data_IF_969917617132
#
_entry.id   IF_969917617132
#
_cell.length_a   1.000
_cell.length_b   1.000
_cell.length_c   1.000
_cell.angle_alpha   90.00
_cell.angle_beta   90.00
_cell.angle_gamma   90.00
#
_symmetry.space_group_name_H-M   'P 1'
#
loop_
_entity.id
_entity.type
_entity.pdbx_description
1 polymer ?
#
# COMPACT_ATOMS: atom_id res chain seq x y z
N UNK A 1 -61.08 -63.56 -18.03
CA UNK A 1 -60.74 -61.70 -17.28
C UNK A 1 -59.33 -61.66 -17.58
N UNK A 2 -59.00 -60.95 -18.41
CA UNK A 2 -57.64 -60.23 -18.66
C UNK A 2 -57.66 -58.30 -19.09
N UNK A 3 -57.07 -57.86 -17.75
CA UNK A 3 -57.07 -56.42 -17.49
C UNK A 3 -55.55 -56.03 -18.60
N UNK A 4 -56.03 -55.14 -19.72
CA UNK A 4 -55.00 -54.42 -20.02
C UNK A 4 -54.88 -53.24 -19.28
N UNK A 5 -53.56 -52.99 -19.13
CA UNK A 5 -52.71 -52.57 -17.77
C UNK A 5 -52.53 -50.85 -19.05
N UNK A 6 -53.21 -49.56 -18.86
CA UNK A 6 -52.52 -48.51 -20.06
C UNK A 6 -51.28 -47.59 -19.04
N UNK A 7 -50.39 -47.86 -19.87
CA UNK A 7 -48.57 -47.09 -18.81
C UNK A 7 -49.38 -45.82 -19.85
N UNK A 8 -49.36 -45.17 -18.55
CA UNK A 8 -49.68 -43.12 -19.04
C UNK A 8 -48.02 -42.82 -18.63
N UNK A 9 -47.79 -42.23 -19.94
CA UNK A 9 -46.40 -41.13 -20.14
C UNK A 9 -47.12 -40.03 -19.84
N UNK A 10 -46.21 -39.74 -18.52
CA UNK A 10 -46.33 -37.97 -18.47
C UNK A 10 -45.46 -37.42 -19.24
N UNK A 11 -46.08 -36.69 -20.13
CA UNK A 11 -45.09 -35.78 -21.36
C UNK A 11 -45.27 -34.56 -20.48
N UNK A 12 -43.80 -34.34 -19.68
CA UNK A 12 -43.57 -33.11 -18.90
C UNK A 12 -43.29 -31.95 -20.11
N UNK A 13 -44.43 -31.04 -20.35
CA UNK A 13 -44.22 -29.61 -21.14
C UNK A 13 -43.54 -29.09 -20.40
N UNK A 14 -42.18 -28.91 -21.04
CA UNK A 14 -41.64 -27.96 -20.72
C UNK A 14 -41.84 -26.53 -21.92
N UNK A 15 -42.20 -25.63 -20.86
CA UNK A 15 -42.81 -24.87 -21.38
C UNK A 15 -41.18 -23.98 -22.48
N UNK A 16 -40.93 -23.52 -23.79
CA UNK A 16 -40.35 -22.46 -24.19
C UNK A 16 -40.32 -21.25 -24.06
N UNK A 17 -40.30 -20.30 -22.66
CA UNK A 17 -40.40 -18.99 -23.05
C UNK A 17 -39.50 -18.40 -23.27
N UNK A 18 -39.59 -17.63 -24.04
CA UNK A 18 -38.64 -16.87 -24.95
C UNK A 18 -38.78 -15.16 -24.18
N UNK A 19 -37.97 -14.17 -24.28
CA UNK A 19 -37.74 -13.29 -23.91
C UNK A 19 -38.78 -12.39 -24.92
N UNK A 20 -39.58 -11.06 -25.02
CA UNK A 20 -40.00 -10.27 -25.51
C UNK A 20 -38.93 -9.63 -26.13
N UNK A 21 -38.84 -8.91 -27.28
CA UNK A 21 -38.08 -7.48 -28.07
C UNK A 21 -38.32 -6.72 -26.91
N UNK A 22 -39.39 -5.95 -26.55
CA UNK A 22 -39.44 -5.05 -25.20
C UNK A 22 -38.94 -5.33 -24.51
N UNK A 23 -39.38 -6.06 -23.80
CA UNK A 23 -38.39 -6.59 -22.33
C UNK A 23 -36.89 -6.48 -22.30
N UNK A 24 -36.32 -6.65 -23.60
CA UNK A 24 -35.24 -6.70 -23.90
C UNK A 24 -34.74 -5.52 -24.05
N UNK A 25 -35.48 -4.90 -24.40
CA UNK A 25 -34.95 -3.06 -24.57
C UNK A 25 -35.45 -2.30 -23.31
N UNK A 26 -35.78 -2.73 -22.63
CA UNK A 26 -36.15 -2.18 -20.95
C UNK A 26 -35.09 -2.43 -20.24
N UNK A 27 -34.31 -3.78 -20.51
CA UNK A 27 -33.42 -4.38 -19.51
C UNK A 27 -31.92 -3.32 -19.98
N UNK A 28 -31.69 -3.63 -21.59
CA UNK A 28 -30.77 -2.78 -21.51
C UNK A 28 -30.77 -1.20 -21.12
N UNK A 29 -32.22 -0.48 -21.06
CA UNK A 29 -32.25 0.63 -20.80
C UNK A 29 -31.86 1.19 -19.52
N UNK A 30 -32.66 -0.19 -18.30
CA UNK A 30 -32.38 -0.18 -17.11
C UNK A 30 -30.59 -0.25 -16.68
N UNK A 31 -30.03 -1.38 -17.54
CA UNK A 31 -28.73 -1.46 -17.30
C UNK A 31 -27.68 -0.64 -17.63
N UNK A 32 -28.09 0.29 -18.82
CA UNK A 32 -26.81 1.56 -19.51
C UNK A 32 -27.25 2.49 -18.43
N UNK A 33 -28.47 2.80 -17.87
CA UNK A 33 -28.80 3.63 -16.62
C UNK A 33 -27.75 3.23 -15.56
N UNK A 34 -27.99 2.48 -14.90
CA UNK A 34 -27.05 1.76 -13.64
C UNK A 34 -25.39 1.92 -14.19
N UNK A 35 -25.30 1.75 -15.28
CA UNK A 35 -23.75 1.50 -15.74
C UNK A 35 -23.18 3.09 -15.62
N UNK A 36 -23.58 3.78 -16.41
CA UNK A 36 -23.56 5.00 -16.25
C UNK A 36 -23.75 5.84 -14.99
N UNK A 37 -24.16 5.88 -13.94
CA UNK A 37 -23.74 6.59 -12.69
C UNK A 37 -23.08 5.85 -11.68
N UNK A 38 -22.45 4.65 -11.84
CA UNK A 38 -20.81 3.58 -11.23
C UNK A 38 -20.23 4.33 -11.30
N UNK A 39 -19.59 4.45 -12.20
CA UNK A 39 -17.86 4.66 -12.84
C UNK A 39 -17.36 5.74 -12.04
N UNK A 40 -17.93 7.13 -12.17
CA UNK A 40 -16.70 7.77 -11.36
C UNK A 40 -16.51 7.39 -9.60
N UNK A 41 -17.59 7.10 -8.81
CA UNK A 41 -17.34 6.71 -7.62
C UNK A 41 -15.94 5.54 -7.32
N UNK A 42 -16.12 4.50 -8.13
CA UNK A 42 -14.83 3.92 -7.94
C UNK A 42 -13.66 4.51 -8.57
N UNK A 43 -13.15 5.05 -9.01
CA UNK A 43 -11.71 5.85 -9.37
C UNK A 43 -10.89 6.28 -7.86
N UNK A 44 -12.08 7.01 -7.21
CA UNK A 44 -11.59 7.65 -5.75
C UNK A 44 -11.41 6.32 -5.12
N UNK A 45 -12.23 5.19 -4.68
CA UNK A 45 -11.81 4.26 -3.62
C UNK A 45 -10.98 3.89 -4.07
N UNK A 46 -10.56 3.16 -5.39
CA UNK A 46 -9.20 2.53 -5.64
C UNK A 46 -8.09 3.48 -5.35
N UNK A 47 -7.92 4.72 -5.89
CA UNK A 47 -7.06 5.66 -5.26
C UNK A 47 -6.77 5.52 -3.91
N UNK A 48 -7.89 5.54 -3.00
CA UNK A 48 -7.68 5.70 -1.48
C UNK A 48 -7.52 4.19 -1.24
N UNK A 49 -7.76 3.05 -1.88
CA UNK A 49 -7.07 1.69 -1.11
C UNK A 49 -5.70 1.69 -1.96
N UNK A 50 -5.49 2.11 -2.79
CA UNK A 50 -3.89 1.81 -3.24
C UNK A 50 -2.88 2.87 -2.10
N UNK A 51 -3.59 3.80 -1.57
CA UNK A 51 -2.87 4.80 -0.69
C UNK A 51 -2.83 4.06 0.38
N UNK A 52 -3.59 3.38 1.15
CA UNK A 52 -3.65 2.80 2.18
C UNK A 52 -2.89 1.54 2.08
N UNK A 53 -2.73 0.62 1.07
CA UNK A 53 -2.39 -0.31 0.86
C UNK A 53 -0.39 0.18 0.94
N UNK A 54 -0.42 1.14 0.29
CA UNK A 54 1.35 1.64 0.31
C UNK A 54 1.52 1.79 1.65
N UNK A 55 0.72 2.63 2.51
CA UNK A 55 1.12 2.86 3.65
C UNK A 55 1.15 1.64 4.83
N UNK A 56 0.22 0.67 4.56
CA UNK A 56 1.08 -0.45 5.76
C UNK A 56 2.09 -1.22 4.42
N UNK A 57 2.24 -1.36 3.51
CA UNK A 57 2.99 -1.68 2.99
C UNK A 57 4.55 -1.16 3.55
N UNK A 58 4.74 0.30 4.02
CA UNK A 58 5.82 0.77 4.32
C UNK A 58 5.58 0.81 5.44
N UNK A 59 4.52 0.49 6.64
CA UNK A 59 5.03 0.65 7.91
C UNK A 59 5.64 -0.65 8.27
N UNK A 60 4.53 -1.62 7.18
CA UNK A 60 5.12 -3.35 7.81
C UNK A 60 6.59 -3.38 7.68
N UNK A 61 7.56 -2.78 6.18
CA UNK A 61 8.44 -2.74 5.93
C UNK A 61 9.45 -2.10 7.05
N UNK A 62 9.12 -0.87 8.06
CA UNK A 62 9.32 0.04 8.96
C UNK A 62 9.69 -0.75 10.09
N UNK A 63 8.89 -1.61 10.65
CA UNK A 63 8.50 -2.61 11.30
C UNK A 63 10.03 -3.49 11.61
N UNK A 64 10.03 -4.14 10.12
CA UNK A 64 11.24 -5.10 9.43
C UNK A 64 12.22 -4.70 10.23
N UNK A 65 12.22 -3.51 9.23
CA UNK A 65 13.78 -2.80 9.02
C UNK A 65 14.23 -2.25 11.30
N UNK A 66 13.35 -1.72 11.78
CA UNK A 66 13.91 -1.78 13.16
C UNK A 66 14.05 -3.22 14.02
N UNK A 67 12.63 -4.16 13.60
CA UNK A 67 13.36 -5.56 14.38
C UNK A 67 14.80 -6.13 13.57
N UNK A 68 15.18 -5.61 12.48
CA UNK A 68 16.73 -6.09 11.94
C UNK A 68 17.65 -5.37 12.58
N UNK A 69 17.21 -3.81 13.17
CA UNK A 69 18.09 -3.23 13.96
C UNK A 69 18.28 -3.42 14.91
N UNK A 70 17.45 -4.17 15.82
CA UNK A 70 17.61 -4.45 16.97
C UNK A 70 17.96 -5.86 17.64
N UNK A 71 17.73 -6.58 16.36
CA UNK A 71 18.72 -8.70 16.26
C UNK A 71 19.64 -8.07 15.48
N UNK A 72 20.53 -7.44 15.14
CA UNK A 72 22.10 -7.37 14.87
C UNK A 72 22.02 -7.84 13.14
N UNK A 73 21.01 -8.45 12.68
CA UNK A 73 20.74 -9.51 11.68
C UNK A 73 21.39 -8.34 10.22
N UNK A 74 22.45 -9.33 9.50
CA UNK A 74 23.66 -8.79 8.94
C UNK A 74 24.05 -7.78 9.12
N UNK A 75 24.32 -7.24 10.52
CA UNK A 75 25.69 -6.60 10.83
C UNK A 75 27.17 -7.07 10.68
N UNK A 76 27.96 -6.16 9.77
CA UNK A 76 29.09 -6.38 10.20
C UNK A 76 30.01 -5.63 10.94
N UNK A 77 31.08 -6.42 11.32
CA UNK A 77 32.10 -5.03 12.40
C UNK A 77 31.42 -3.50 11.70
N UNK A 78 31.24 -2.39 12.54
CA UNK A 78 31.63 -1.24 12.39
C UNK A 78 29.85 -0.57 12.18
N UNK A 79 29.17 -1.57 11.73
CA UNK A 79 27.65 -1.20 11.71
C UNK A 79 26.56 -1.11 12.65
N UNK A 80 26.59 0.31 12.53
CA UNK A 80 25.23 0.43 14.30
C UNK A 80 24.09 0.83 13.68
N UNK A 81 23.90 1.16 12.30
CA UNK A 81 22.13 1.41 11.27
C UNK A 81 22.10 0.18 10.88
N UNK A 82 20.43 0.08 11.02
CA UNK A 82 19.33 -0.44 10.05
C UNK A 82 18.54 0.73 9.46
N UNK A 83 18.32 0.60 8.24
CA UNK A 83 17.68 1.78 7.69
C UNK A 83 16.89 1.91 6.23
N UNK A 84 16.21 2.77 6.07
CA UNK A 84 15.80 2.83 4.78
C UNK A 84 16.17 4.21 3.88
N UNK A 85 16.70 4.32 2.66
CA UNK A 85 16.82 5.32 1.91
C UNK A 85 15.96 5.76 0.78
N UNK A 86 15.46 6.59 0.65
CA UNK A 86 13.90 7.13 -0.83
C UNK A 86 15.04 8.17 -1.21
N UNK A 87 15.47 7.83 -2.26
CA UNK A 87 16.71 8.08 -3.13
C UNK A 87 16.61 9.67 -4.12
N UNK A 88 15.70 9.75 -4.09
CA UNK A 88 14.67 11.27 -4.63
C UNK A 88 13.44 11.77 -4.25
N UNK A 89 13.40 12.78 -4.92
CA UNK A 89 11.75 13.53 -5.03
C UNK A 89 10.66 12.51 -5.99
N UNK A 90 9.84 12.29 -5.23
CA UNK A 90 8.52 11.22 -5.87
C UNK A 90 9.31 10.40 -6.02
N UNK A 91 9.82 9.44 -5.43
CA UNK A 91 10.39 7.84 -5.23
C UNK A 91 9.13 6.85 -5.20
N UNK A 92 9.14 6.19 -6.41
CA UNK A 92 8.18 4.93 -6.14
C UNK A 92 8.74 3.98 -5.24
N UNK A 93 9.70 3.76 -5.19
CA UNK A 93 10.21 2.99 -3.66
C UNK A 93 11.57 3.24 -3.10
N UNK A 94 11.99 2.60 -2.13
CA UNK A 94 13.02 2.72 -0.83
C UNK A 94 14.01 1.80 -1.14
N UNK A 95 15.30 1.67 -0.59
CA UNK A 95 16.30 0.71 -0.58
C UNK A 95 16.59 0.68 0.86
N UNK A 96 16.29 -0.84 1.60
CA UNK A 96 17.39 -1.04 2.74
C UNK A 96 18.61 -0.99 2.68
N UNK A 97 19.40 -0.57 3.84
CA UNK A 97 20.66 -0.65 3.88
C UNK A 97 21.25 -0.72 5.51
N UNK A 98 22.32 -1.22 5.54
CA UNK A 98 22.97 -1.04 6.53
C UNK A 98 24.35 0.18 6.83
N UNK A 99 24.40 0.71 7.97
CA UNK A 99 25.71 1.95 7.88
C UNK A 99 25.84 1.98 9.20
N UNK A 100 26.87 2.34 9.45
CA UNK A 100 28.05 2.98 10.99
C UNK A 100 27.33 4.50 11.07
N UNK A 101 27.26 5.33 9.88
CA UNK A 101 27.16 6.80 10.56
C UNK A 101 25.20 7.40 10.20
N UNK A 102 24.40 8.07 10.78
CA UNK A 102 23.11 8.70 10.37
C UNK A 102 22.99 9.75 10.33
N UNK A 103 24.58 10.82 9.64
CA UNK A 103 24.55 11.86 8.88
C UNK A 103 24.11 11.98 7.59
N UNK A 104 23.60 11.00 7.02
CA UNK A 104 23.85 11.48 5.32
C UNK A 104 22.66 10.15 4.63
N UNK A 105 22.01 10.76 4.04
CA UNK A 105 21.19 9.84 3.18
C UNK A 105 22.85 8.88 1.17
N UNK A 106 23.65 9.70 1.82
CA UNK A 106 24.65 8.84 1.00
C UNK A 106 25.58 8.61 0.99
N UNK A 107 26.13 7.19 0.56
CA UNK A 107 27.70 6.57 1.03
C UNK A 107 28.99 7.59 1.28
N UNK A 108 28.91 7.52 2.44
CA UNK A 108 30.27 8.37 3.20
C UNK A 108 31.01 7.17 3.89
N UNK A 109 30.18 6.39 4.20
CA UNK A 109 31.08 5.11 5.60
C UNK A 109 30.81 4.01 4.46
N UNK A 110 31.02 3.00 5.69
CA UNK A 110 30.37 1.44 5.12
C UNK A 110 28.83 1.42 5.05
N UNK A 111 28.33 2.33 3.90
CA UNK A 111 26.60 2.24 3.74
C UNK A 111 26.62 0.95 2.46
N UNK A 112 26.10 -0.17 3.27
CA UNK A 112 25.50 -1.22 2.35
C UNK A 112 24.16 -1.87 1.73
N UNK A 113 24.12 -1.71 0.85
CA UNK A 113 22.56 -1.95 0.03
C UNK A 113 21.88 -3.39 0.33
N UNK A 114 21.44 -3.31 1.29
CA UNK A 114 20.68 -4.89 1.29
C UNK A 114 19.28 -5.43 0.78
N UNK A 115 18.96 -4.77 -0.08
CA UNK A 115 18.02 -4.87 -0.99
C UNK A 115 17.58 -3.65 -1.48
N UNK A 116 16.25 -3.54 -2.17
CA UNK A 116 15.34 -2.79 -2.38
C UNK A 116 13.65 -3.11 -1.98
N UNK A 117 12.84 -1.83 -1.75
CA UNK A 117 11.58 -2.55 -1.48
C UNK A 117 10.88 -2.71 -3.09
N UNK A 118 9.41 -3.54 -3.30
CA UNK A 118 9.05 -3.43 -4.41
C UNK A 118 8.26 -1.94 -4.49
N UNK A 119 8.52 -1.82 -6.01
CA UNK A 119 7.93 -0.26 -6.46
C UNK A 119 6.47 0.02 -6.28
N UNK A 120 5.82 0.74 -5.45
CA UNK A 120 4.23 1.27 -5.28
C UNK A 120 3.97 1.27 -6.50
N UNK A 121 2.51 1.20 -6.91
CA UNK A 121 2.10 0.80 -8.17
C UNK A 121 1.63 2.63 -8.52
N UNK A 122 1.77 2.87 -9.96
CA UNK A 122 1.39 4.27 -10.35
C UNK A 122 0.41 4.88 -10.14
N UNK A 123 0.38 6.11 -9.74
CA UNK A 123 1.04 6.98 -9.51
C UNK A 123 1.73 7.48 -8.17
N UNK A 124 1.44 6.40 -7.48
CA UNK A 124 1.79 6.28 -5.67
C UNK A 124 3.53 7.08 -5.66
N UNK A 125 4.18 8.10 -4.93
CA UNK A 125 5.46 8.36 -5.15
C UNK A 125 5.62 8.77 -3.22
N UNK A 126 7.03 8.75 -2.65
CA UNK A 126 7.57 9.03 -1.53
C UNK A 126 8.34 10.30 -1.52
N UNK A 127 7.41 11.16 -0.51
CA UNK A 127 8.22 12.25 -0.40
C UNK A 127 8.49 13.58 -1.30
N UNK A 128 8.72 14.32 -1.00
CA UNK A 128 9.31 15.50 -2.09
C UNK A 128 10.27 15.66 -2.56
N UNK A 129 11.60 15.08 -1.53
CA UNK A 129 12.98 15.27 -1.48
C UNK A 129 13.56 13.97 -1.13
N UNK A 130 14.89 13.64 -0.87
CA UNK A 130 15.70 12.71 -0.32
C UNK A 130 15.44 12.79 0.74
N UNK A 131 15.19 11.30 1.57
CA UNK A 131 15.24 11.52 2.90
C UNK A 131 15.50 10.23 3.31
N UNK A 132 15.88 9.72 4.49
CA UNK A 132 16.49 8.48 5.17
C UNK A 132 16.05 8.41 6.82
N UNK A 133 15.90 7.13 6.90
CA UNK A 133 15.63 6.85 8.30
C UNK A 133 16.20 5.48 8.97
N UNK A 134 17.07 6.11 9.83
CA UNK A 134 17.82 5.10 10.72
C UNK A 134 17.47 4.37 11.78
N UNK A 135 16.95 3.45 12.51
CA UNK A 135 17.15 2.18 13.61
C UNK A 135 18.06 1.91 14.18
N UNK A 136 18.66 2.38 15.53
CA UNK A 136 19.90 2.42 16.12
C UNK A 136 20.06 0.32 16.38
N UNK A 137 21.15 -0.13 16.19
CA UNK A 137 20.84 -1.47 16.80
C UNK A 137 20.72 -1.31 17.96
N UNK A 138 22.02 -0.35 18.95
CA UNK A 138 21.57 -0.63 20.39
C UNK A 138 20.49 -0.12 21.32
N UNK A 139 19.57 0.27 20.33
CA UNK A 139 18.19 0.34 21.23
C UNK A 139 17.34 1.21 20.87
N UNK A 140 17.14 0.11 19.56
CA UNK A 140 16.28 0.93 17.76
C UNK A 140 15.55 2.33 18.15
N UNK A 141 16.06 2.97 18.60
CA UNK A 141 16.18 4.84 18.23
C UNK A 141 16.15 4.91 16.76
N UNK A 142 15.10 5.95 16.49
CA UNK A 142 14.83 6.22 15.23
C UNK A 142 15.92 7.82 15.50
N UNK A 143 16.45 7.74 14.05
CA UNK A 143 17.20 8.90 13.44
C UNK A 143 16.73 9.36 12.18
N UNK A 144 16.83 10.57 11.50
CA UNK A 144 16.03 11.12 10.24
C UNK A 144 17.56 11.58 9.58
N UNK A 145 17.54 12.07 8.39
CA UNK A 145 18.32 13.11 7.15
C UNK A 145 17.51 13.45 5.97
N UNK A 146 16.64 14.66 6.05
CA UNK A 146 16.22 14.72 4.94
C UNK A 146 14.69 14.40 4.87
N UNK A 147 14.37 13.94 6.15
CA UNK A 147 12.80 13.67 6.09
C UNK A 147 12.08 14.99 6.94
N UNK A 148 10.63 15.32 6.36
CA UNK A 148 10.04 15.94 6.75
C UNK A 148 9.31 15.93 8.52
N UNK A 149 9.36 17.15 8.93
CA UNK A 149 7.75 16.85 10.24
C UNK A 149 6.53 16.37 9.45
N UNK A 150 5.72 15.58 9.90
CA UNK A 150 4.00 15.35 9.64
C UNK A 150 3.59 16.70 9.57
N UNK A 151 2.58 16.74 8.60
CA UNK A 151 2.13 18.06 8.07
C UNK A 151 0.70 18.22 9.63
N UNK A 152 0.39 19.69 9.83
CA UNK A 152 -0.32 20.04 10.42
C UNK A 152 -1.43 18.96 11.06
N UNK A 153 -1.85 19.23 11.89
CA UNK A 153 -3.40 17.75 12.03
C UNK A 153 -3.14 16.59 11.57
N UNK A 154 -1.70 15.89 11.33
CA UNK A 154 -1.59 14.38 11.26
C UNK A 154 -0.40 13.97 12.19
N UNK A 155 -0.23 12.83 12.99
CA UNK A 155 0.64 12.69 13.20
C UNK A 155 1.40 13.33 14.51
N UNK A 156 0.67 14.58 15.27
CA UNK A 156 1.75 15.46 15.57
C UNK A 156 2.89 15.23 16.41
N UNK A 157 4.05 16.18 16.24
CA UNK A 157 4.89 16.03 16.82
C UNK A 157 6.48 14.80 16.45
N UNK A 158 5.77 14.08 15.21
CA UNK A 158 6.50 12.89 14.59
C UNK A 158 7.13 13.44 13.55
N UNK A 159 7.93 12.84 12.82
CA UNK A 159 8.56 12.95 11.68
C UNK A 159 8.17 11.94 10.36
N UNK A 160 7.50 12.28 9.80
CA UNK A 160 6.98 11.91 8.58
C UNK A 160 7.24 10.95 7.08
N UNK A 161 7.47 10.00 6.53
CA UNK A 161 6.95 9.65 5.65
C UNK A 161 5.99 10.15 4.49
N UNK A 162 5.45 11.05 3.87
CA UNK A 162 5.00 11.32 2.80
C UNK A 162 4.24 9.87 1.77
N UNK A 163 3.17 9.42 1.54
CA UNK A 163 3.14 8.72 0.31
C UNK A 163 1.81 9.13 -0.13
N UNK A 164 2.15 9.44 -1.65
CA UNK A 164 1.18 10.51 -2.28
C UNK A 164 1.18 9.62 -3.25
N UNK A 165 -0.35 10.08 -4.23
CA UNK A 165 -0.54 9.58 -5.39
C UNK A 165 -0.91 11.09 -5.98
N UNK A 166 -1.27 12.18 -5.69
CA UNK A 166 -0.85 13.10 -5.87
C UNK A 166 -0.58 14.85 -5.08
N UNK A 167 0.21 15.92 -5.71
CA UNK A 167 -0.10 16.90 -4.33
C UNK A 167 -1.03 16.89 -3.52
N UNK A 168 -2.17 16.98 -3.25
CA UNK A 168 -3.11 17.29 -2.38
C UNK A 168 -3.88 15.79 -1.72
N UNK A 169 -3.02 14.54 -2.29
CA UNK A 169 -4.10 12.79 -1.93
C UNK A 169 -2.95 12.39 -1.46
N UNK A 170 -2.50 12.29 -0.04
CA UNK A 170 -1.44 11.89 0.52
C UNK A 170 -1.81 10.85 2.20
N UNK A 171 -1.12 9.96 2.50
CA UNK A 171 -1.15 8.96 3.88
C UNK A 171 0.51 9.27 4.35
N UNK A 172 0.31 9.08 5.58
CA UNK A 172 1.68 9.26 6.03
C UNK A 172 2.05 8.05 7.31
N UNK A 173 3.56 7.73 7.18
CA UNK A 173 4.11 7.39 8.35
C UNK A 173 4.93 7.91 9.33
N UNK A 174 4.36 8.04 10.45
CA UNK A 174 5.44 8.70 11.30
C UNK A 174 5.86 7.92 12.52
N UNK A 175 7.05 8.25 12.04
CA UNK A 175 8.02 8.09 13.30
C UNK A 175 8.42 9.11 13.99
N UNK A 176 8.66 8.58 15.73
CA UNK A 176 9.02 9.57 16.73
C UNK A 176 10.84 9.50 17.02
N UNK A 177 11.37 9.74 17.48
CA UNK A 177 13.02 9.35 18.22
C UNK A 177 13.38 8.50 18.72
N UNK A 178 12.48 8.17 19.32
CA UNK A 178 12.04 6.43 20.30
C UNK A 178 11.89 5.40 19.35
N UNK A 179 11.99 5.44 17.95
CA UNK A 179 11.24 4.29 17.07
C UNK A 179 9.78 4.12 16.71
N UNK A 180 8.87 4.60 17.96
CA UNK A 180 7.37 4.56 18.05
C UNK A 180 7.36 5.05 16.11
N UNK A 181 6.02 4.11 15.82
CA UNK A 181 5.77 4.44 14.32
C UNK A 181 4.36 4.35 14.42
N UNK A 182 3.38 5.42 13.79
CA UNK A 182 2.05 5.37 13.67
C UNK A 182 2.01 6.00 12.02
N UNK A 183 0.55 5.22 11.61
CA UNK A 183 -0.02 5.59 10.48
C UNK A 183 -1.01 6.94 10.63
N UNK A 184 -0.92 7.57 9.56
CA UNK A 184 -2.33 8.54 9.83
C UNK A 184 -3.62 7.56 9.32
N UNK A 185 -4.96 8.04 10.06
CA UNK A 185 -6.20 7.42 9.58
C UNK A 185 -6.54 8.11 8.49
#
# INVERSE_FOLDING_TARGET
>A
MSISARNIRNEVLITESGFTLVELLIVVVIVSLLTGALIPSFSSYIKNQNLKQAQQTLLSDLRNVQNKAMTGTASSTGVNYWGINIPNASASSYTYFTSEFNTSCTPGGIYTNQGNSQAFISPITLNSSQGCLFFSIENGDANYFGLPACPAGELAGMTCINICDSATSCKYVGINANGMMSASI
#
